data_IF_312104484959
#
_entry.id   IF_312104484959
#
_cell.length_a   1.000
_cell.length_b   1.000
_cell.length_c   1.000
_cell.angle_alpha   90.00
_cell.angle_beta   90.00
_cell.angle_gamma   90.00
#
_symmetry.space_group_name_H-M   'P 1'
#
loop_
_entity.id
_entity.type
_entity.pdbx_description
1 polymer ?
#
# COMPACT_ATOMS: atom_id res chain seq x y z
N UNK A 1 -11.91 16.51 -15.56
CA UNK A 1 -12.43 15.59 -14.77
C UNK A 1 -11.89 14.53 -14.32
N UNK A 2 -11.56 14.57 -12.78
CA UNK A 2 -11.19 13.16 -12.52
C UNK A 2 -12.05 11.87 -12.98
N UNK A 3 -11.72 10.92 -13.35
CA UNK A 3 -12.98 9.65 -13.75
C UNK A 3 -12.80 8.85 -12.29
N UNK A 4 -13.86 8.71 -11.48
CA UNK A 4 -14.07 8.30 -10.40
C UNK A 4 -15.01 6.94 -10.70
N UNK A 5 -14.14 5.66 -10.10
CA UNK A 5 -14.83 4.59 -10.07
C UNK A 5 -15.45 3.84 -8.92
N UNK A 6 -17.13 2.86 -8.98
CA UNK A 6 -17.49 2.59 -7.57
C UNK A 6 -16.80 1.11 -6.92
N UNK A 7 -15.99 1.09 -5.79
CA UNK A 7 -15.86 0.07 -4.91
C UNK A 7 -17.27 -0.53 -4.47
N UNK A 8 -17.24 -2.11 -4.08
CA UNK A 8 -18.41 -3.01 -3.21
C UNK A 8 -17.61 -3.06 -2.12
N UNK A 9 -17.79 -3.06 -1.02
CA UNK A 9 -17.85 -3.82 0.07
C UNK A 9 -18.80 -4.54 0.56
N UNK A 10 -18.53 -5.85 1.40
CA UNK A 10 -19.59 -6.55 2.08
C UNK A 10 -20.48 -5.02 3.42
N UNK A 11 -21.48 -5.76 3.36
CA UNK A 11 -22.27 -4.85 4.64
C UNK A 11 -21.91 -4.51 5.80
N UNK A 12 -21.60 -5.99 6.14
CA UNK A 12 -20.72 -6.17 7.66
C UNK A 12 -19.51 -5.22 7.85
N UNK A 13 -18.73 -5.06 7.06
CA UNK A 13 -17.47 -4.53 6.99
C UNK A 13 -18.00 -2.97 6.64
N UNK A 14 -18.95 -2.68 6.14
CA UNK A 14 -19.21 -1.09 6.30
C UNK A 14 -19.83 -0.97 7.52
N UNK A 15 -20.56 -1.29 8.25
CA UNK A 15 -21.00 -1.29 9.65
C UNK A 15 -20.40 -1.42 10.53
N UNK A 16 -19.05 -2.39 10.35
CA UNK A 16 -18.02 -2.15 11.42
C UNK A 16 -16.92 -0.67 11.10
N UNK A 17 -16.94 -0.38 10.34
CA UNK A 17 -15.96 0.60 9.78
C UNK A 17 -16.65 2.04 10.40
N UNK A 18 -17.86 2.00 9.91
CA UNK A 18 -18.81 2.97 10.30
C UNK A 18 -18.90 2.95 12.27
N UNK A 19 -19.13 1.67 12.96
CA UNK A 19 -19.52 1.89 14.17
C UNK A 19 -17.73 2.16 15.14
N UNK A 20 -17.07 1.77 13.98
CA UNK A 20 -15.35 1.95 15.07
C UNK A 20 -15.00 3.30 14.79
N UNK A 21 -15.06 3.98 13.31
CA UNK A 21 -14.21 5.38 12.91
C UNK A 21 -15.18 6.36 12.76
N UNK A 22 -16.57 5.94 12.26
CA UNK A 22 -17.36 7.25 12.08
C UNK A 22 -17.95 7.66 13.01
N UNK A 23 -18.59 6.86 13.99
CA UNK A 23 -19.54 6.96 15.31
C UNK A 23 -18.23 7.39 16.41
N UNK A 24 -17.22 7.23 16.44
CA UNK A 24 -16.03 7.26 17.27
C UNK A 24 -15.46 8.93 16.42
N UNK A 25 -15.75 10.28 17.30
CA UNK A 25 -15.42 11.55 17.04
C UNK A 25 -14.21 11.63 17.01
N UNK A 26 -13.02 11.43 17.58
CA UNK A 26 -11.61 10.52 17.83
C UNK A 26 -11.07 10.32 16.53
N UNK A 27 -11.49 9.84 15.79
CA UNK A 27 -10.56 10.11 14.27
C UNK A 27 -11.34 10.70 12.97
N UNK A 28 -12.26 11.63 13.36
CA UNK A 28 -12.72 13.14 12.33
C UNK A 28 -13.09 12.34 10.96
N UNK A 29 -13.29 11.76 10.53
CA UNK A 29 -14.09 11.15 9.41
C UNK A 29 -15.18 11.74 9.59
N UNK A 30 -15.68 11.54 8.32
CA UNK A 30 -17.29 12.54 8.21
C UNK A 30 -18.19 10.87 7.34
N UNK A 31 -17.51 10.15 6.95
CA UNK A 31 -17.82 8.82 5.81
C UNK A 31 -17.13 7.44 6.16
N UNK A 32 -17.60 6.50 5.69
CA UNK A 32 -17.00 5.19 5.22
C UNK A 32 -16.27 5.76 4.35
N UNK A 33 -16.67 6.41 3.09
CA UNK A 33 -16.08 6.54 1.91
C UNK A 33 -14.63 7.26 2.04
N UNK A 34 -14.73 8.52 2.77
CA UNK A 34 -13.40 9.20 3.32
C UNK A 34 -12.56 8.28 4.29
N UNK A 35 -12.86 7.49 4.88
CA UNK A 35 -11.73 6.46 5.45
C UNK A 35 -11.09 5.48 4.55
N UNK A 36 -12.13 5.40 4.06
CA UNK A 36 -11.92 3.98 2.74
C UNK A 36 -10.66 4.22 2.21
N UNK A 37 -10.80 5.42 1.73
CA UNK A 37 -10.34 6.04 0.55
C UNK A 37 -8.34 6.50 0.64
N UNK A 38 -8.70 6.60 2.18
CA UNK A 38 -7.19 7.29 2.98
C UNK A 38 -6.45 6.20 2.98
N UNK A 39 -7.36 4.94 3.64
CA UNK A 39 -6.76 3.91 4.05
C UNK A 39 -5.73 2.59 2.61
N UNK A 40 -7.08 2.64 1.65
CA UNK A 40 -6.19 2.26 0.62
C UNK A 40 -4.99 2.87 -0.24
N UNK A 41 -5.20 4.47 -0.18
CA UNK A 41 -3.84 5.15 -0.81
C UNK A 41 -2.35 4.46 0.45
N UNK A 42 -3.23 4.91 1.50
CA UNK A 42 -1.83 4.51 2.95
C UNK A 42 -1.68 2.86 2.37
N UNK A 43 -2.31 2.16 2.28
CA UNK A 43 -1.92 0.96 2.06
C UNK A 43 -0.95 0.55 0.53
N UNK A 44 -1.67 1.15 -0.59
CA UNK A 44 -0.68 1.42 -1.68
C UNK A 44 0.48 1.34 -1.48
N UNK A 45 0.65 2.81 -0.96
CA UNK A 45 1.97 3.43 -0.87
C UNK A 45 2.87 2.53 0.10
N UNK A 46 2.54 1.96 1.16
CA UNK A 46 2.93 0.19 1.94
C UNK A 46 3.46 -0.80 0.74
N UNK A 47 2.76 -0.43 0.21
CA UNK A 47 2.69 -1.90 -0.67
C UNK A 47 3.70 -2.04 -1.95
N UNK A 48 4.01 -0.51 -2.44
CA UNK A 48 4.70 -0.10 -3.45
C UNK A 48 6.32 0.22 -2.76
N UNK A 49 6.51 0.47 -1.56
CA UNK A 49 7.82 0.90 -0.88
C UNK A 49 8.42 -0.56 -0.29
N UNK A 50 7.56 -1.58 -0.18
CA UNK A 50 7.88 -2.98 0.08
C UNK A 50 8.47 -3.80 -1.12
N UNK A 51 7.72 -3.36 -2.34
CA UNK A 51 8.18 -3.73 -4.03
C UNK A 51 9.26 -3.06 -3.91
N UNK A 52 9.44 -1.68 -4.00
CA UNK A 52 10.81 -1.04 -4.51
C UNK A 52 12.39 -1.69 -3.47
N UNK A 53 11.75 -1.75 -2.13
CA UNK A 53 12.78 -2.75 -1.61
C UNK A 53 13.38 -3.78 -1.88
N UNK A 54 12.59 -4.65 -2.35
CA UNK A 54 12.67 -5.64 -3.03
C UNK A 54 13.65 -6.01 -4.06
N UNK A 55 12.93 -4.92 -5.34
CA UNK A 55 13.61 -4.82 -6.58
C UNK A 55 14.90 -3.85 -6.29
N UNK A 56 15.18 -3.09 -5.15
CA UNK A 56 16.83 -2.86 -4.69
C UNK A 56 17.93 -3.73 -4.26
N UNK A 57 16.98 -4.71 -3.43
CA UNK A 57 17.67 -6.21 -2.94
C UNK A 57 18.09 -6.70 -3.62
N UNK A 58 17.54 -7.12 -4.94
CA UNK A 58 17.41 -7.96 -5.72
C UNK A 58 18.88 -7.39 -7.07
N UNK A 59 18.70 -5.88 -6.91
CA UNK A 59 19.77 -5.32 -7.69
C UNK A 59 21.05 -5.40 -7.19
N UNK A 60 21.46 -5.50 -5.68
CA UNK A 60 22.35 -4.98 -5.14
C UNK A 60 22.88 -6.83 -5.08
N UNK A 61 22.18 -8.22 -5.09
CA UNK A 61 22.57 -9.47 -5.01
C UNK A 61 22.91 -9.66 -6.79
N UNK A 62 22.55 -8.93 -8.13
CA UNK A 62 22.80 -9.19 -9.04
C UNK A 62 24.51 -8.27 -9.58
N UNK A 63 24.39 -7.70 -8.39
CA UNK A 63 25.66 -6.35 -8.62
C UNK A 63 26.82 -7.17 -8.22
N UNK A 64 26.56 -7.80 -6.78
CA UNK A 64 27.79 -8.75 -6.34
C UNK A 64 27.97 -10.05 -7.10
N UNK A 65 26.94 -10.47 -7.36
CA UNK A 65 27.21 -11.57 -8.62
C UNK A 65 28.05 -11.29 -9.99
N UNK A 66 28.15 -10.52 -10.31
CA UNK A 66 28.68 -10.04 -11.61
C UNK A 66 30.13 -8.83 -11.35
N UNK A 67 30.20 -8.42 -9.90
CA UNK A 67 31.58 -8.24 -9.77
C UNK A 67 32.31 -9.57 -9.28
N UNK A 68 31.84 -10.61 -8.52
CA UNK A 68 32.12 -11.53 -8.04
C UNK A 68 32.89 -12.42 -9.68
N UNK A 69 32.39 -12.26 -10.87
CA UNK A 69 32.72 -12.96 -12.27
C UNK A 69 33.32 -12.62 -12.50
N UNK A 70 33.40 -11.28 -12.76
CA UNK A 70 34.47 -10.42 -12.93
C UNK A 70 35.70 -10.41 -12.35
N UNK A 71 35.91 -10.51 -11.42
CA UNK A 71 37.18 -10.71 -10.50
C UNK A 71 37.96 -11.99 -10.59
N UNK A 72 36.88 -13.48 -11.01
CA UNK A 72 37.32 -14.82 -11.47
C UNK A 72 37.87 -14.59 -12.99
N UNK A 73 37.26 -13.84 -13.63
CA UNK A 73 37.73 -13.81 -14.98
C UNK A 73 38.83 -13.13 -15.44
N UNK A 74 39.26 -12.56 -14.08
CA UNK A 74 40.71 -11.40 -14.14
C UNK A 74 41.88 -12.37 -13.72
#
# INVERSE_FOLDING_TARGET
>A
MVKYSTISIPKELHEEIKRTVIDDPRYGYKSVAEFSLEAIKLRLDEIKSALEEEKGKKREKIQKIVENIKKKLR
#
